data_IF_491242921224
#
_entry.id   IF_491242921224
#
_cell.length_a   1.000
_cell.length_b   1.000
_cell.length_c   1.000
_cell.angle_alpha   90.00
_cell.angle_beta   90.00
_cell.angle_gamma   90.00
#
_symmetry.space_group_name_H-M   'P 1'
#
loop_
_entity.id
_entity.type
_entity.pdbx_description
1 polymer ?
#
# COMPACT_ATOMS: atom_id res chain seq x y z
N UNK A 1 -9.96 8.41 11.10
CA UNK A 1 -9.32 7.49 9.98
C UNK A 1 -7.80 7.01 10.54
N UNK A 2 -8.53 5.82 10.85
CA UNK A 2 -7.85 4.98 11.13
C UNK A 2 -7.31 3.61 10.48
N UNK A 3 -7.86 3.85 8.81
CA UNK A 3 -7.99 3.06 7.89
C UNK A 3 -7.17 2.54 7.10
N UNK A 4 -6.81 0.93 7.22
CA UNK A 4 -5.40 0.92 6.39
C UNK A 4 -4.18 0.73 7.85
N UNK A 5 -4.38 1.32 9.02
CA UNK A 5 -2.96 0.93 9.97
C UNK A 5 -2.80 -0.53 10.08
N UNK A 6 -3.85 -1.66 10.01
CA UNK A 6 -3.26 -2.91 10.50
C UNK A 6 -2.83 -3.93 8.74
N UNK A 7 -2.96 -2.86 8.10
CA UNK A 7 -2.67 -3.30 6.90
C UNK A 7 -3.54 -4.24 5.65
N UNK A 8 -5.35 -3.93 6.43
CA UNK A 8 -6.22 -4.50 5.33
C UNK A 8 -7.04 -3.42 5.34
N UNK A 9 -7.47 -2.93 4.31
CA UNK A 9 -8.48 -2.01 3.85
C UNK A 9 -8.76 -1.61 2.17
N UNK A 10 -9.89 -1.00 2.19
CA UNK A 10 -9.92 -0.40 0.62
C UNK A 10 -10.45 0.73 1.04
N UNK A 11 -9.68 1.45 0.32
CA UNK A 11 -9.20 3.51 0.42
C UNK A 11 -9.54 3.57 -0.70
N UNK A 12 -10.32 4.05 -1.23
CA UNK A 12 -11.30 5.34 -2.71
C UNK A 12 -10.30 6.61 -2.34
N UNK A 13 -8.96 6.45 -3.37
CA UNK A 13 -8.56 7.74 -3.77
C UNK A 13 -8.86 9.06 -4.73
N UNK A 14 -8.54 9.90 -4.37
CA UNK A 14 -8.88 11.12 -5.02
C UNK A 14 -7.66 11.77 -5.73
N UNK A 15 -6.51 12.07 -4.93
CA UNK A 15 -5.25 12.63 -4.61
C UNK A 15 -4.15 11.81 -4.12
N UNK A 16 -2.78 12.09 -4.46
CA UNK A 16 -1.60 11.41 -3.43
C UNK A 16 -2.24 11.62 -2.20
N UNK A 17 -1.38 10.47 -1.11
CA UNK A 17 -1.52 10.54 -0.16
C UNK A 17 -0.74 9.25 0.93
N UNK A 18 -0.74 9.92 1.84
CA UNK A 18 -0.09 9.14 2.67
C UNK A 18 -0.54 8.07 3.64
N UNK A 19 -0.60 6.91 4.15
CA UNK A 19 -1.16 6.18 4.38
C UNK A 19 -0.51 5.65 5.76
N UNK A 20 -0.99 5.70 7.04
CA UNK A 20 -0.21 5.08 8.20
C UNK A 20 -0.51 3.28 8.07
N UNK A 21 0.45 2.67 8.95
CA UNK A 21 1.18 1.37 8.75
C UNK A 21 1.11 1.29 10.50
N UNK A 22 1.03 -0.01 11.10
CA UNK A 22 2.01 -0.83 12.54
C UNK A 22 3.04 -0.97 11.51
N UNK A 23 4.17 0.02 12.29
CA UNK A 23 5.60 -0.71 12.19
C UNK A 23 5.69 -1.45 12.87
N UNK A 24 5.35 -1.74 13.97
CA UNK A 24 5.80 -2.68 14.98
C UNK A 24 5.32 -4.50 14.14
N UNK A 25 4.28 -4.24 13.23
CA UNK A 25 3.59 -5.21 12.59
C UNK A 25 4.11 -5.16 11.50
N UNK A 26 4.32 -4.76 10.78
CA UNK A 26 4.91 -4.75 9.61
C UNK A 26 6.65 -3.94 9.43
N UNK A 27 7.14 -3.84 9.73
CA UNK A 27 8.58 -2.69 10.12
C UNK A 27 8.23 -1.64 9.49
N UNK A 28 7.14 -1.51 8.44
CA UNK A 28 7.13 -0.14 7.75
C UNK A 28 6.02 1.19 8.48
N UNK A 29 6.08 2.18 8.75
CA UNK A 29 5.31 3.64 9.67
C UNK A 29 4.53 3.86 8.85
N UNK A 30 4.63 3.76 7.03
CA UNK A 30 3.46 3.96 5.89
C UNK A 30 3.92 3.62 4.98
N UNK A 31 2.97 4.29 3.25
CA UNK A 31 3.23 4.12 2.48
C UNK A 31 2.65 5.55 1.90
N UNK A 32 3.59 5.80 0.59
CA UNK A 32 3.09 7.15 0.55
C UNK A 32 2.19 6.95 -1.01
N UNK A 33 0.91 6.77 -1.53
CA UNK A 33 0.46 6.82 -2.83
C UNK A 33 1.06 8.35 -3.78
N UNK A 34 2.10 8.42 -4.53
CA UNK A 34 2.62 9.49 -5.59
C UNK A 34 1.58 10.07 -6.63
N UNK A 35 1.73 9.05 -7.61
CA UNK A 35 0.24 9.14 -8.69
C UNK A 35 -1.33 8.07 -8.50
N UNK A 36 -1.99 8.68 -9.12
CA UNK A 36 -3.03 7.86 -9.37
C UNK A 36 -3.85 8.13 -10.47
N UNK A 37 -4.28 7.14 -11.67
CA UNK A 37 -4.66 7.08 -12.34
C UNK A 37 -6.34 6.16 -12.51
N UNK A 38 -7.02 5.96 -13.67
CA UNK A 38 -8.09 5.42 -13.42
C UNK A 38 -7.78 3.95 -13.96
N UNK A 39 -6.66 3.31 -13.92
CA UNK A 39 -6.38 2.25 -14.19
C UNK A 39 -4.55 1.82 -13.65
N UNK A 40 -4.24 2.94 -13.08
CA UNK A 40 -2.93 2.94 -12.12
C UNK A 40 -2.83 3.35 -11.00
N UNK A 41 -2.28 2.91 -10.20
CA UNK A 41 -1.37 3.58 -8.74
C UNK A 41 0.14 3.42 -9.11
N UNK A 42 1.37 4.62 -8.45
CA UNK A 42 2.00 4.75 -7.90
C UNK A 42 2.58 4.75 -6.47
N UNK A 43 2.98 4.25 -6.04
CA UNK A 43 3.30 4.38 -4.46
C UNK A 43 4.46 3.83 -4.39
N UNK A 44 4.84 5.10 -3.26
CA UNK A 44 6.82 4.45 -2.33
C UNK A 44 6.48 3.72 -1.15
N UNK A 45 7.45 3.43 -0.78
CA UNK A 45 7.19 3.02 0.96
C UNK A 45 9.17 3.22 0.79
N UNK A 46 9.04 4.06 2.27
CA UNK A 46 10.73 4.41 2.61
C UNK A 46 10.50 3.47 3.57
N UNK A 47 12.09 2.97 3.59
CA UNK A 47 12.76 1.96 4.25
C UNK A 47 13.33 2.72 5.56
N UNK A 48 13.16 1.73 7.13
CA UNK A 48 13.46 2.07 8.46
C UNK A 48 14.70 2.63 8.23
N UNK A 49 15.74 2.19 7.99
CA UNK A 49 17.00 2.45 7.98
C UNK A 49 17.85 3.34 6.71
N UNK A 50 16.88 3.96 5.95
CA UNK A 50 17.16 4.73 4.69
C UNK A 50 16.57 4.28 3.42
N UNK A 51 16.44 5.18 2.72
CA UNK A 51 16.06 4.76 1.31
C UNK A 51 14.84 4.48 1.01
N UNK A 52 14.65 4.04 -0.04
CA UNK A 52 12.72 3.13 -0.26
C UNK A 52 12.81 2.65 -1.34
N UNK A 53 11.83 1.86 -2.04
CA UNK A 53 11.17 1.64 -3.38
C UNK A 53 9.86 2.66 -3.91
N UNK A 54 9.85 2.55 -5.19
CA UNK A 54 8.46 2.96 -6.17
C UNK A 54 8.17 2.12 -6.71
N UNK A 55 7.10 1.99 -6.84
CA UNK A 55 6.59 0.80 -7.59
C UNK A 55 4.69 1.52 -8.38
N UNK A 56 4.76 0.88 -9.63
CA UNK A 56 3.63 0.99 -10.56
C UNK A 56 2.23 -0.15 -10.24
N UNK A 57 1.45 -0.28 -10.48
CA UNK A 57 0.57 -1.23 -10.09
C UNK A 57 -0.78 -0.87 -11.10
N UNK A 58 -0.73 -2.20 -11.95
CA UNK A 58 -2.52 -1.71 -12.53
C UNK A 58 -3.81 -2.55 -12.02
N UNK A 59 -4.72 -2.61 -12.66
CA UNK A 59 -6.07 -3.45 -11.72
C UNK A 59 -5.67 -4.46 -10.94
N UNK A 60 -5.77 -5.11 -10.55
CA UNK A 60 -5.77 -5.82 -9.21
C UNK A 60 -5.78 -6.25 -8.06
N UNK A 61 -5.61 -7.25 -7.35
CA UNK A 61 -4.98 -7.53 -5.73
C UNK A 61 -3.63 -8.03 -6.21
N UNK A 62 -2.34 -7.65 -5.50
CA UNK A 62 -0.91 -8.35 -5.42
C UNK A 62 -0.63 -7.83 -6.66
N UNK A 63 -0.41 -6.63 -7.19
CA UNK A 63 -0.06 -6.27 -8.65
C UNK A 63 1.72 -5.67 -7.92
N UNK A 64 1.84 -5.48 -6.40
CA UNK A 64 2.85 -5.12 -5.90
C UNK A 64 2.78 -5.37 -4.79
N UNK A 65 4.14 -6.24 -4.06
CA UNK A 65 4.14 -5.99 -2.56
C UNK A 65 5.49 -5.91 -1.48
N UNK A 66 5.32 -5.64 -0.48
CA UNK A 66 6.50 -5.35 0.55
C UNK A 66 6.30 -5.80 1.21
N UNK A 67 7.40 -6.11 2.00
CA UNK A 67 7.73 -6.98 3.56
C UNK A 67 9.61 -6.69 4.29
N UNK A 68 9.05 -6.99 5.24
CA UNK A 68 10.40 -6.80 5.87
C UNK A 68 10.40 -8.48 6.09
N UNK A 69 11.74 -8.78 6.99
CA UNK A 69 11.90 -10.50 6.86
C UNK A 69 11.30 -10.29 8.34
N UNK A 70 10.74 -11.75 8.86
CA UNK A 70 10.10 -12.18 10.55
C UNK A 70 9.55 -11.45 10.85
N UNK A 71 8.45 -10.66 8.94
CA UNK A 71 7.18 -9.39 9.72
C UNK A 71 6.21 -10.17 8.33
N UNK A 72 4.91 -9.94 8.42
CA UNK A 72 3.84 -10.41 7.44
C UNK A 72 4.39 -8.91 6.63
N UNK A 73 4.51 -9.33 4.78
CA UNK A 73 3.87 -8.42 3.72
C UNK A 73 2.78 -7.96 3.62
N UNK A 74 3.05 -7.11 3.27
CA UNK A 74 2.00 -6.21 2.33
C UNK A 74 1.49 -5.98 0.82
N UNK A 75 0.46 -6.91 0.60
CA UNK A 75 -0.08 -6.75 -0.92
C UNK A 75 -0.33 -5.65 -1.06
N UNK A 76 -0.22 -4.72 -2.47
CA UNK A 76 -1.05 -3.66 -2.81
C UNK A 76 -1.48 -3.86 -3.88
N UNK A 77 -3.02 -3.76 -3.96
CA UNK A 77 -3.89 -4.06 -5.02
C UNK A 77 -4.59 -2.28 -5.35
N UNK A 78 -4.82 -2.39 -7.11
CA UNK A 78 -5.69 -1.32 -7.13
C UNK A 78 -7.00 -1.80 -7.76
N UNK A 79 -8.38 -1.61 -7.02
CA UNK A 79 -9.38 -1.53 -7.67
C UNK A 79 -10.57 -0.67 -7.67
N UNK A 80 -11.51 -0.61 -8.14
CA UNK A 80 -12.49 0.37 -8.56
C UNK A 80 -13.90 0.33 -7.14
N UNK A 81 -13.75 1.30 -6.46
CA UNK A 81 -14.94 1.55 -5.63
C UNK A 81 -15.90 2.75 -5.97
N UNK A 82 -17.10 2.70 -5.96
CA UNK A 82 -18.47 3.28 -6.66
C UNK A 82 -17.38 4.21 -8.01
N UNK A 83 -16.81 3.25 -8.79
CA UNK A 83 -16.28 4.16 -9.85
C UNK A 83 -14.94 5.20 -9.78
N UNK A 84 -14.46 4.99 -8.64
CA UNK A 84 -13.30 5.80 -8.44
C UNK A 84 -12.07 4.90 -8.16
N UNK A 85 -10.81 4.89 -8.41
CA UNK A 85 -9.58 4.07 -8.05
C UNK A 85 -9.71 4.08 -6.53
N UNK A 86 -9.68 3.08 -6.03
CA UNK A 86 -9.65 2.55 -4.38
C UNK A 86 -7.84 1.47 -4.40
N UNK A 87 -7.37 1.92 -3.61
CA UNK A 87 -6.22 1.37 -3.26
C UNK A 87 -6.43 0.22 -2.04
N UNK A 88 -6.05 -1.09 -2.50
CA UNK A 88 -6.12 -1.98 -1.64
C UNK A 88 -5.32 -2.29 -0.96
N UNK A 89 -4.81 -2.55 0.54
CA UNK A 89 -4.13 -3.24 0.79
C UNK A 89 -4.56 -4.42 1.57
N UNK A 90 -3.64 -5.38 1.61
CA UNK A 90 -3.91 -6.84 2.41
C UNK A 90 -2.84 -7.36 3.14
N UNK A 91 -3.08 -7.97 4.21
CA UNK A 91 -1.42 -8.58 4.92
C UNK A 91 -1.25 -10.11 4.29
N UNK A 92 0.08 -10.09 3.77
CA UNK A 92 0.13 -11.33 2.76
C UNK A 92 0.83 -12.52 3.93
N UNK A 93 1.67 -13.31 3.57
CA UNK A 93 2.69 -13.87 4.22
C UNK A 93 4.01 -13.29 4.71
N UNK A 94 4.45 -14.62 6.04
CA UNK A 94 5.47 -13.91 6.69
C UNK A 94 6.48 -13.86 5.84
N UNK A 95 7.61 -12.64 5.66
CA UNK A 95 8.62 -13.10 4.59
C UNK A 95 10.30 -13.33 5.40
#
# INVERSE_FOLDING_TARGET
MRDCFDGDCTLPLAKPTTIPLDAAKFHYSSLRVTAIGPDSLTFTVAYPQGGGAESSIGPGLGGASFGFRGSPSIEVGLTQAGGKPALVLQPGAIT
#
